data_IF_666744349651
#
_entry.id   IF_666744349651
#
_cell.length_a   1.000
_cell.length_b   1.000
_cell.length_c   1.000
_cell.angle_alpha   90.00
_cell.angle_beta   90.00
_cell.angle_gamma   90.00
#
_symmetry.space_group_name_H-M   'P 1'
#
loop_
_entity.id
_entity.type
_entity.pdbx_description
1 polymer ?
#
# COMPACT_ATOMS: atom_id res chain seq x y z
N UNK A 1 21.96 -18.06 8.93
CA UNK A 1 21.14 -17.32 9.31
C UNK A 1 21.20 -16.05 8.86
N UNK A 2 22.07 -15.33 8.75
CA UNK A 2 22.12 -13.48 8.59
C UNK A 2 22.35 -13.99 6.80
N UNK A 3 22.38 -14.92 5.96
CA UNK A 3 22.30 -15.20 4.94
C UNK A 3 21.04 -15.07 3.67
N UNK A 4 20.07 -15.83 4.99
CA UNK A 4 18.98 -15.75 4.75
C UNK A 4 17.58 -14.79 4.96
N UNK A 5 18.12 -14.13 5.97
CA UNK A 5 17.56 -12.79 6.06
C UNK A 5 17.56 -11.67 5.24
N UNK A 6 19.12 -11.59 4.25
CA UNK A 6 19.27 -11.04 3.32
C UNK A 6 18.68 -11.22 2.07
N UNK A 7 18.29 -12.47 1.79
CA UNK A 7 17.46 -13.22 0.77
C UNK A 7 16.09 -12.87 0.75
N UNK A 8 15.65 -12.65 2.19
CA UNK A 8 14.13 -12.11 2.45
C UNK A 8 13.95 -10.91 2.62
N UNK A 9 14.76 -9.91 2.84
CA UNK A 9 14.70 -8.56 2.84
C UNK A 9 14.66 -7.70 1.12
N UNK A 10 15.64 -8.34 0.61
CA UNK A 10 15.51 -8.27 -0.70
C UNK A 10 14.88 -8.63 -1.72
N UNK A 11 13.86 -9.51 -1.45
CA UNK A 11 12.69 -9.86 -1.84
C UNK A 11 11.52 -8.64 -1.71
N UNK A 12 11.49 -8.57 -0.70
CA UNK A 12 10.07 -7.29 0.08
C UNK A 12 10.51 -6.22 -0.20
N UNK A 13 11.86 -5.91 -0.95
CA UNK A 13 12.10 -4.54 -0.97
C UNK A 13 11.88 -4.47 -2.40
N UNK A 14 12.06 -5.61 -3.47
CA UNK A 14 11.62 -5.47 -4.60
C UNK A 14 10.55 -5.59 -5.23
N UNK A 15 9.28 -5.90 -4.63
CA UNK A 15 7.98 -6.38 -4.75
C UNK A 15 7.60 -5.09 -5.31
N UNK A 16 7.29 -3.69 -4.46
CA UNK A 16 6.65 -2.49 -4.36
C UNK A 16 7.57 -1.98 -6.11
N UNK A 17 8.41 -1.93 -6.28
CA UNK A 17 9.19 -1.53 -6.76
C UNK A 17 9.00 -2.36 -8.76
N UNK A 18 8.56 -3.50 -8.36
CA UNK A 18 8.06 -4.40 -9.94
C UNK A 18 6.51 -4.05 -9.91
N UNK A 19 5.99 -3.83 -8.90
CA UNK A 19 4.25 -3.65 -9.23
C UNK A 19 4.15 -2.17 -9.57
N UNK A 20 4.83 -1.34 -9.09
CA UNK A 20 5.17 0.30 -9.90
C UNK A 20 5.31 0.10 -11.36
N UNK A 21 6.51 -0.77 -11.18
CA UNK A 21 6.74 -1.10 -13.21
C UNK A 21 5.43 -1.42 -13.97
N UNK A 22 4.92 -2.55 -13.45
CA UNK A 22 3.64 -3.37 -13.87
C UNK A 22 2.39 -2.73 -14.30
N UNK A 23 2.06 -1.28 -13.01
CA UNK A 23 1.23 -0.39 -13.29
C UNK A 23 1.41 0.71 -14.78
N UNK A 24 2.86 1.01 -14.56
CA UNK A 24 3.07 1.59 -15.56
C UNK A 24 2.83 1.29 -16.68
N UNK A 25 3.83 0.03 -17.05
CA UNK A 25 3.30 -0.44 -18.52
C UNK A 25 2.06 -0.62 -18.79
N UNK A 26 0.73 -1.40 -17.84
CA UNK A 26 -0.46 -1.13 -17.65
C UNK A 26 -0.84 -0.05 -18.29
N UNK A 27 -0.55 1.10 -17.95
CA UNK A 27 -1.23 2.72 -17.94
C UNK A 27 -0.99 2.42 -19.54
N UNK A 28 0.16 2.66 -19.77
CA UNK A 28 0.66 2.55 -21.14
C UNK A 28 -0.16 2.00 -22.11
N UNK A 29 -0.60 0.67 -22.18
CA UNK A 29 -1.17 -0.23 -22.77
C UNK A 29 -2.70 0.20 -23.12
N UNK A 30 -3.43 0.85 -21.82
CA UNK A 30 -4.84 0.90 -21.64
C UNK A 30 -4.53 2.38 -22.54
N UNK A 31 -3.63 3.34 -22.64
CA UNK A 31 -3.39 3.87 -23.40
C UNK A 31 -3.83 4.27 -24.41
N UNK A 32 -2.78 2.77 -25.34
CA UNK A 32 -2.31 2.48 -26.39
C UNK A 32 -3.98 1.75 -27.15
N UNK A 33 -4.46 0.98 -26.18
CA UNK A 33 -6.11 0.55 -26.57
C UNK A 33 -7.07 1.66 -27.05
N UNK A 34 -6.80 2.81 -25.85
CA UNK A 34 -8.16 4.22 -26.28
C UNK A 34 -7.42 4.83 -27.23
N UNK A 35 -5.74 4.82 -28.10
CA UNK A 35 -5.99 5.29 -29.04
C UNK A 35 -5.70 4.81 -30.32
N UNK A 36 -6.10 3.48 -30.38
CA UNK A 36 -6.50 2.60 -31.01
C UNK A 36 -7.67 2.57 -31.49
N UNK A 37 -8.86 3.15 -30.38
CA UNK A 37 -10.67 2.76 -30.19
C UNK A 37 -10.84 3.91 -31.02
N UNK A 38 -10.18 5.24 -30.37
CA UNK A 38 -9.95 6.51 -31.01
C UNK A 38 -10.00 6.75 -32.22
N UNK A 39 -8.64 6.20 -32.93
CA UNK A 39 -8.35 6.24 -34.08
C UNK A 39 -9.14 5.51 -35.05
N UNK A 40 -9.54 4.26 -34.54
CA UNK A 40 -11.04 3.92 -35.86
C UNK A 40 -12.41 4.39 -35.49
N UNK A 41 -12.86 4.95 -34.63
CA UNK A 41 -13.83 5.95 -34.79
C UNK A 41 -13.35 6.98 -35.83
N UNK A 42 -12.43 7.47 -35.97
CA UNK A 42 -11.85 8.41 -36.84
C UNK A 42 -12.16 7.98 -38.37
N UNK A 43 -11.37 7.06 -38.50
CA UNK A 43 -11.25 5.72 -40.00
C UNK A 43 -12.78 6.04 -40.13
N UNK A 44 -13.89 5.25 -39.29
CA UNK A 44 -15.67 5.13 -39.51
C UNK A 44 -16.11 6.40 -39.88
N UNK A 45 -15.56 7.70 -39.22
CA UNK A 45 -16.50 9.14 -39.73
C UNK A 45 -15.68 9.51 -41.37
N UNK A 46 -14.77 9.01 -40.86
CA UNK A 46 -13.78 9.51 -42.67
C UNK A 46 -14.58 8.81 -43.87
N UNK A 47 -14.73 7.18 -43.56
CA UNK A 47 -15.49 6.62 -44.54
C UNK A 47 -16.98 6.97 -44.86
N UNK A 48 -17.43 7.35 -44.05
CA UNK A 48 -18.87 8.07 -43.82
C UNK A 48 -19.11 8.89 -44.40
N UNK A 49 -18.11 10.23 -44.26
CA UNK A 49 -18.29 11.24 -45.00
C UNK A 49 -17.86 11.21 -46.54
N UNK A 50 -16.21 10.26 -46.94
CA UNK A 50 -16.60 10.06 -47.90
C UNK A 50 -17.90 9.00 -48.95
N UNK A 51 -18.72 9.02 -48.31
CA UNK A 51 -20.04 7.52 -48.64
C UNK A 51 -20.81 9.12 -48.41
N UNK A 52 -21.20 9.72 -48.20
CA UNK A 52 -21.96 11.00 -48.37
C UNK A 52 -21.43 11.72 -49.20
N UNK A 53 -20.52 11.74 -49.88
CA UNK A 53 -20.46 12.81 -50.99
C UNK A 53 -20.08 12.12 -52.43
N UNK A 54 -20.26 10.80 -52.68
CA UNK A 54 -20.57 9.58 -53.51
C UNK A 54 -21.97 10.28 -53.82
N UNK A 55 -22.53 10.82 -55.42
CA UNK A 55 -23.45 10.96 -55.84
C UNK A 55 -23.82 9.13 -56.32
N UNK A 56 -24.51 8.55 -55.04
CA UNK A 56 -25.07 6.77 -54.95
C UNK A 56 -26.67 7.12 -55.17
N UNK A 57 -27.48 7.90 -55.67
CA UNK A 57 -28.55 7.56 -55.88
C UNK A 57 -29.37 6.11 -56.84
N UNK A 58 -28.47 5.56 -57.53
CA UNK A 58 -28.67 4.61 -57.81
C UNK A 58 -27.79 3.18 -57.53
N UNK A 59 -27.09 3.20 -55.98
CA UNK A 59 -26.69 1.78 -55.42
C UNK A 59 -27.18 1.63 -54.31
N UNK A 60 -28.48 2.22 -54.19
CA UNK A 60 -28.97 2.22 -52.62
C UNK A 60 -29.06 0.92 -51.74
N UNK A 61 -29.53 -0.56 -52.96
CA UNK A 61 -29.42 -1.67 -52.27
C UNK A 61 -27.86 -2.26 -51.68
N UNK A 62 -26.92 -2.01 -52.77
CA UNK A 62 -25.47 -1.87 -52.53
C UNK A 62 -24.91 -1.44 -51.17
N UNK A 63 -24.75 -0.64 -50.80
CA UNK A 63 -24.64 0.46 -49.87
C UNK A 63 -25.42 -0.10 -48.67
N UNK A 64 -26.50 -0.57 -48.36
CA UNK A 64 -27.20 -1.37 -47.45
C UNK A 64 -26.20 -2.44 -47.12
N UNK A 65 -25.99 -3.22 -48.17
CA UNK A 65 -25.53 -4.54 -47.97
C UNK A 65 -24.23 -4.45 -47.46
N UNK A 66 -23.06 -3.35 -47.54
CA UNK A 66 -21.95 -2.98 -47.37
C UNK A 66 -22.08 -2.46 -45.93
N UNK A 67 -22.94 -1.85 -45.69
CA UNK A 67 -23.43 -1.12 -44.27
C UNK A 67 -23.60 -2.31 -43.16
N UNK A 68 -24.40 -3.55 -43.57
CA UNK A 68 -25.00 -4.56 -42.97
C UNK A 68 -23.36 -5.45 -43.08
N UNK A 69 -22.27 -5.54 -43.73
CA UNK A 69 -20.91 -6.42 -43.97
C UNK A 69 -20.46 -5.55 -42.64
N UNK A 70 -20.26 -4.49 -42.58
CA UNK A 70 -19.46 -3.33 -42.18
C UNK A 70 -19.96 -3.52 -40.70
N UNK A 71 -21.44 -3.42 -40.26
CA UNK A 71 -22.00 -3.81 -38.93
C UNK A 71 -21.46 -5.27 -38.55
N UNK A 72 -21.79 -6.14 -39.05
CA UNK A 72 -21.49 -7.52 -38.93
C UNK A 72 -19.62 -7.50 -38.77
N UNK A 73 -18.84 -6.88 -39.10
CA UNK A 73 -17.50 -6.84 -39.08
C UNK A 73 -17.22 -6.49 -37.81
N UNK A 74 -18.18 -5.01 -37.29
CA UNK A 74 -17.84 -4.28 -35.97
C UNK A 74 -18.50 -5.66 -34.87
N UNK A 75 -19.41 -6.38 -35.09
CA UNK A 75 -20.12 -6.82 -34.11
C UNK A 75 -19.14 -8.01 -33.95
N UNK A 76 -18.38 -9.02 -34.76
CA UNK A 76 -17.72 -10.05 -34.77
C UNK A 76 -16.09 -9.41 -33.81
N UNK A 77 -15.73 -8.06 -34.18
CA UNK A 77 -14.79 -7.46 -33.73
C UNK A 77 -15.03 -6.97 -31.91
N UNK A 78 -16.16 -6.49 -32.11
CA UNK A 78 -16.62 -6.54 -30.57
C UNK A 78 -17.08 -7.93 -29.35
N UNK A 79 -17.15 -9.17 -30.42
CA UNK A 79 -17.43 -10.27 -29.85
C UNK A 79 -16.19 -11.43 -29.62
N UNK A 80 -15.23 -10.78 -30.18
CA UNK A 80 -13.79 -11.83 -30.05
C UNK A 80 -12.63 -10.55 -28.74
N UNK A 81 -12.84 -9.54 -28.59
CA UNK A 81 -12.15 -8.58 -27.97
C UNK A 81 -13.25 -8.57 -26.57
N UNK A 82 -14.04 -8.70 -26.53
CA UNK A 82 -14.69 -9.25 -25.16
C UNK A 82 -14.49 -10.24 -24.35
N UNK A 83 -14.36 -11.63 -24.27
CA UNK A 83 -13.42 -11.84 -23.77
C UNK A 83 -12.01 -11.82 -22.89
N UNK A 84 -11.20 -11.33 -23.95
CA UNK A 84 -9.95 -10.53 -23.43
C UNK A 84 -9.93 -9.56 -22.63
N UNK A 85 -11.41 -8.93 -22.45
CA UNK A 85 -11.23 -7.36 -21.74
C UNK A 85 -11.93 -8.00 -20.63
N UNK A 86 -12.68 -8.86 -20.50
CA UNK A 86 -13.23 -9.68 -19.45
C UNK A 86 -12.28 -10.18 -18.43
N UNK A 87 -11.52 -11.14 -19.04
CA UNK A 87 -10.22 -11.94 -18.91
C UNK A 87 -9.13 -10.50 -18.01
N UNK A 88 -8.78 -9.74 -18.81
CA UNK A 88 -7.83 -8.49 -17.95
C UNK A 88 -9.01 -7.62 -16.88
N UNK A 89 -9.99 -7.85 -17.00
CA UNK A 89 -10.70 -7.10 -15.88
C UNK A 89 -10.92 -8.02 -14.47
N UNK A 90 -11.17 -9.36 -14.92
CA UNK A 90 -11.18 -10.16 -14.11
C UNK A 90 -9.65 -10.67 -13.34
N UNK A 91 -8.83 -10.11 -13.85
CA UNK A 91 -7.45 -10.17 -13.45
C UNK A 91 -6.79 -9.09 -12.55
N UNK A 92 -7.21 -8.06 -12.75
CA UNK A 92 -6.83 -6.41 -12.43
C UNK A 92 -7.35 -5.82 -11.64
N UNK A 93 -9.15 -6.23 -11.33
CA UNK A 93 -10.28 -5.83 -10.39
C UNK A 93 -9.86 -6.05 -9.44
N UNK A 94 -9.53 -7.59 -8.96
CA UNK A 94 -8.97 -7.87 -7.31
C UNK A 94 -7.87 -7.08 -6.72
N UNK A 95 -6.78 -6.82 -7.74
CA UNK A 95 -5.69 -5.92 -7.67
C UNK A 95 -5.39 -5.13 -7.46
N UNK A 96 -6.51 -4.42 -7.71
CA UNK A 96 -6.73 -2.67 -8.20
C UNK A 96 -7.59 -2.50 -6.66
N UNK A 97 -8.46 -3.39 -6.40
CA UNK A 97 -8.90 -2.85 -5.21
C UNK A 97 -8.70 -3.17 -3.88
N UNK A 98 -7.94 -4.19 -3.98
CA UNK A 98 -6.11 -4.19 -3.09
C UNK A 98 -5.61 -3.12 -2.46
N UNK A 99 -5.44 -2.71 -3.91
CA UNK A 99 -4.61 -1.27 -3.71
C UNK A 99 -5.06 0.06 -3.02
N UNK A 100 -6.48 -0.04 -3.39
CA UNK A 100 -7.30 1.39 -2.77
C UNK A 100 -8.00 0.91 -1.70
N UNK A 101 -7.87 -0.36 -0.70
CA UNK A 101 -7.53 -0.95 0.26
C UNK A 101 -6.89 -0.69 0.99
N UNK A 102 -5.56 -0.33 0.68
CA UNK A 102 -4.11 -0.54 1.23
C UNK A 102 -3.99 0.93 1.32
N UNK A 103 -4.47 1.51 0.71
CA UNK A 103 -4.25 3.35 0.25
C UNK A 103 -5.31 3.99 0.90
N UNK A 104 -6.46 3.34 1.39
CA UNK A 104 -7.57 3.89 2.40
C UNK A 104 -6.60 3.68 3.94
N UNK A 105 -6.69 2.46 4.24
CA UNK A 105 -5.79 1.91 5.21
C UNK A 105 -4.59 2.63 5.67
N UNK A 106 -3.96 3.13 4.86
CA UNK A 106 -2.52 4.06 5.06
C UNK A 106 -2.89 5.67 5.73
N UNK A 107 -4.00 6.08 4.26
CA UNK A 107 -4.43 7.38 4.88
C UNK A 107 -4.74 7.85 6.05
N UNK A 108 -5.96 6.74 6.41
CA UNK A 108 -6.68 6.43 7.83
C UNK A 108 -5.48 6.50 9.23
N UNK A 109 -4.67 5.35 9.07
CA UNK A 109 -3.07 5.51 9.78
C UNK A 109 -2.44 6.92 9.70
N UNK A 110 -2.20 7.26 8.88
CA UNK A 110 -1.59 8.38 8.89
C UNK A 110 -2.37 9.54 9.70
N UNK A 111 -3.42 9.67 9.77
CA UNK A 111 -4.29 10.66 10.21
C UNK A 111 -4.43 10.20 11.84
N UNK A 112 -4.34 8.97 12.28
CA UNK A 112 -4.39 8.39 13.67
C UNK A 112 -2.89 8.70 14.36
N UNK A 113 -2.02 9.03 14.06
CA UNK A 113 -0.59 8.91 13.86
C UNK A 113 0.47 10.24 14.33
N UNK A 114 -0.52 10.97 13.47
CA UNK A 114 -0.71 12.68 13.27
C UNK A 114 -0.60 13.50 15.01
N UNK A 115 0.67 13.80 15.06
CA UNK A 115 0.57 13.99 16.68
C UNK A 115 1.14 13.61 17.82
N UNK A 116 2.21 12.29 17.23
CA UNK A 116 2.94 12.02 18.20
C UNK A 116 3.96 12.00 17.44
N UNK A 117 5.11 12.45 18.54
CA UNK A 117 6.44 12.65 18.34
C UNK A 117 7.36 11.44 17.37
N UNK A 118 8.05 11.58 16.36
CA UNK A 118 8.38 10.41 15.47
C UNK A 118 9.47 10.40 16.46
N UNK A 119 10.48 9.20 16.48
CA UNK A 119 11.59 9.11 16.88
C UNK A 119 12.12 7.64 15.34
N UNK A 120 13.86 7.82 15.43
CA UNK A 120 14.05 6.97 14.47
C UNK A 120 14.91 5.54 15.06
N UNK A 121 15.47 4.71 14.88
CA UNK A 121 16.07 3.62 15.20
C UNK A 121 17.60 4.57 15.80
N UNK A 122 18.31 5.44 15.64
CA UNK A 122 19.61 6.19 16.19
C UNK A 122 19.23 7.11 16.90
N UNK A 123 17.80 7.96 17.07
CA UNK A 123 17.31 8.18 18.49
C UNK A 123 16.78 7.38 19.40
N UNK A 124 16.75 6.27 19.68
CA UNK A 124 16.31 5.24 20.26
C UNK A 124 17.83 5.03 20.73
N UNK A 125 18.43 4.04 19.95
CA UNK A 125 20.00 4.12 20.55
C UNK A 125 20.73 4.96 20.94
N UNK A 126 20.70 6.43 20.87
CA UNK A 126 21.30 7.40 21.51
C UNK A 126 20.42 7.45 23.30
N UNK A 127 19.45 7.57 23.01
CA UNK A 127 18.34 7.64 23.70
C UNK A 127 18.31 6.53 25.20
N UNK A 128 19.07 5.83 24.57
CA UNK A 128 18.58 4.12 25.39
C UNK A 128 19.17 4.12 26.34
N UNK A 129 20.13 5.10 27.26
CA UNK A 129 21.02 5.21 28.29
C UNK A 129 20.67 6.43 29.30
N UNK A 130 19.46 7.15 28.31
CA UNK A 130 18.98 8.11 29.32
C UNK A 130 18.39 8.25 30.33
N UNK A 131 17.73 8.72 31.54
CA UNK A 131 17.66 8.94 32.79
C UNK A 131 15.80 8.71 33.02
N UNK A 132 15.29 9.28 32.20
CA UNK A 132 14.09 9.38 32.04
C UNK A 132 12.76 7.37 31.07
N UNK A 133 12.06 7.70 31.45
CA UNK A 133 11.41 6.46 30.72
C UNK A 133 10.91 6.65 28.87
N UNK A 134 11.30 6.60 28.36
CA UNK A 134 11.05 6.34 26.91
C UNK A 134 10.10 5.60 26.33
N UNK A 135 8.78 5.92 26.42
CA UNK A 135 7.91 4.80 25.63
C UNK A 135 7.93 5.06 23.98
N UNK A 136 7.89 3.72 23.72
CA UNK A 136 8.10 3.52 21.74
C UNK A 136 7.11 2.77 21.44
N UNK A 137 5.55 3.46 20.32
CA UNK A 137 5.04 2.50 19.73
C UNK A 137 5.72 2.61 18.25
N UNK A 138 5.71 0.96 18.18
CA UNK A 138 6.36 1.07 16.61
C UNK A 138 4.88 0.41 16.08
N UNK A 139 4.97 0.98 14.42
CA UNK A 139 4.14 0.51 13.53
C UNK A 139 4.11 0.94 12.40
N UNK A 140 2.91 0.03 11.46
CA UNK A 140 3.08 0.94 10.08
C UNK A 140 1.56 1.04 9.64
N UNK A 141 1.89 1.83 8.44
CA UNK A 141 0.89 2.12 7.48
C UNK A 141 0.02 1.25 6.89
N UNK A 142 0.48 0.02 6.38
CA UNK A 142 0.03 -1.34 6.02
C UNK A 142 -1.13 -2.35 7.56
N UNK A 143 -0.80 -1.98 8.35
CA UNK A 143 -0.96 -2.85 9.41
C UNK A 143 -2.44 -2.74 9.88
N UNK A 144 -3.46 -3.46 9.58
CA UNK A 144 -5.12 -3.40 10.12
C UNK A 144 -4.45 -3.48 11.67
N UNK A 145 -3.59 -4.03 12.72
CA UNK A 145 -3.42 -3.88 13.85
C UNK A 145 -3.17 -2.45 14.24
N UNK A 146 -2.40 -2.14 13.98
CA UNK A 146 -1.95 -0.53 13.94
C UNK A 146 -2.98 0.43 13.96
N UNK A 147 -3.99 0.16 12.92
CA UNK A 147 -5.32 0.94 12.84
C UNK A 147 -5.93 1.20 13.86
N UNK A 148 -5.90 -0.18 14.85
CA UNK A 148 -6.64 -0.31 16.14
C UNK A 148 -6.37 0.33 17.07
N UNK A 149 -4.53 0.03 17.30
CA UNK A 149 -3.89 0.05 18.47
C UNK A 149 -3.78 1.92 18.59
N UNK A 150 -3.43 2.49 17.08
CA UNK A 150 -2.88 3.57 17.50
C UNK A 150 -3.75 4.80 18.44
N UNK A 151 -5.08 4.52 18.17
CA UNK A 151 -5.95 5.61 19.00
C UNK A 151 -5.90 4.71 20.96
N UNK A 152 -5.68 3.59 20.45
CA UNK A 152 -5.75 3.04 21.97
C UNK A 152 -4.76 3.84 23.22
N UNK A 153 -3.07 3.74 21.72
CA UNK A 153 -1.99 4.27 22.99
C UNK A 153 -2.28 6.14 22.82
N UNK A 154 -3.03 6.29 22.03
CA UNK A 154 -2.88 8.01 21.72
C UNK A 154 -4.30 8.51 23.28
N UNK A 155 -4.91 7.64 23.49
CA UNK A 155 -5.93 7.83 24.56
C UNK A 155 -5.22 7.45 25.89
N UNK A 156 -4.25 6.40 26.04
CA UNK A 156 -3.97 6.03 27.26
C UNK A 156 -2.68 7.09 27.57
N UNK A 157 -1.92 7.44 26.36
CA UNK A 157 -0.61 8.29 27.00
C UNK A 157 -1.23 9.79 27.48
N UNK A 158 -2.57 10.06 26.81
CA UNK A 158 -3.40 11.53 27.19
C UNK A 158 -3.91 10.85 28.42
N UNK A 159 -4.40 9.92 29.08
CA UNK A 159 -4.46 9.89 30.37
C UNK A 159 -3.81 9.58 31.70
N UNK A 160 -2.86 8.78 31.11
CA UNK A 160 -1.26 8.73 32.10
C UNK A 160 -0.83 9.66 31.89
N UNK A 161 -0.64 11.47 31.33
CA UNK A 161 0.26 11.75 31.20
C UNK A 161 1.71 11.39 30.68
N UNK A 162 1.94 10.69 29.60
CA UNK A 162 2.89 9.95 29.28
C UNK A 162 3.30 10.21 27.53
N UNK A 163 4.70 10.82 27.37
CA UNK A 163 4.62 11.10 25.47
C UNK A 163 4.75 9.28 25.05
N UNK A 164 4.57 8.85 24.14
CA UNK A 164 4.51 8.55 23.33
C UNK A 164 5.33 8.38 22.14
N UNK A 165 6.96 8.26 21.74
CA UNK A 165 7.02 8.41 20.64
C UNK A 165 6.66 7.24 19.65
N UNK A 166 6.51 7.76 17.75
CA UNK A 166 6.22 6.93 16.72
C UNK A 166 7.26 6.23 16.46
N UNK A 167 7.58 5.30 16.32
CA UNK A 167 8.82 4.91 15.33
C UNK A 167 7.66 3.76 13.90
N UNK A 168 8.13 4.30 13.33
CA UNK A 168 7.93 3.66 11.58
C UNK A 168 8.08 2.21 11.25
N UNK A 169 8.13 1.52 11.07
CA UNK A 169 8.61 0.12 11.00
C UNK A 169 8.94 0.06 9.34
N UNK A 170 7.94 1.12 8.37
CA UNK A 170 8.32 1.47 6.86
C UNK A 170 9.91 1.50 6.81
N UNK A 171 10.29 2.63 7.69
CA UNK A 171 10.97 3.13 7.88
C UNK A 171 12.81 2.56 8.57
N UNK A 172 12.77 1.29 9.28
CA UNK A 172 13.62 0.34 9.68
C UNK A 172 14.27 -0.14 8.66
N UNK A 173 16.02 -0.18 8.76
CA UNK A 173 16.88 -0.43 7.78
C UNK A 173 17.24 -1.75 8.72
N UNK A 174 17.78 -3.09 7.90
CA UNK A 174 18.47 -4.17 8.52
C UNK A 174 19.53 -3.60 9.65
N UNK A 175 20.46 -2.74 9.03
CA UNK A 175 21.64 -2.23 9.95
C UNK A 175 21.45 -1.51 11.25
N UNK A 176 19.66 -0.83 11.17
CA UNK A 176 19.24 -0.20 12.50
C UNK A 176 18.73 -1.32 13.36
N UNK A 177 18.36 -1.96 12.99
CA UNK A 177 17.76 -3.18 13.60
C UNK A 177 18.38 -4.39 14.38
N UNK A 178 19.56 -4.12 13.54
CA UNK A 178 21.00 -4.91 14.26
C UNK A 178 21.57 -4.10 15.57
N UNK A 179 21.62 -2.87 15.16
CA UNK A 179 21.89 -2.10 16.70
C UNK A 179 20.69 -1.93 17.27
N UNK A 180 19.54 -1.78 16.92
CA UNK A 180 18.23 -1.83 18.39
C UNK A 180 18.80 -3.71 18.81
N UNK A 181 18.98 -4.35 18.42
CA UNK A 181 18.79 -5.59 18.77
C UNK A 181 20.39 -6.23 19.59
N UNK A 182 21.55 -5.03 18.93
CA UNK A 182 22.40 -5.74 20.23
C UNK A 182 22.63 -4.64 21.30
N UNK A 183 21.24 -3.98 21.91
CA UNK A 183 20.97 -3.34 23.06
C UNK A 183 19.88 -4.28 23.77
N UNK A 184 19.36 -5.17 22.86
CA UNK A 184 18.56 -5.75 24.04
C UNK A 184 17.79 -6.92 22.97
N UNK A 185 17.98 -8.24 23.21
CA UNK A 185 18.02 -9.55 22.28
C UNK A 185 15.72 -9.77 22.18
N UNK A 186 15.26 -8.73 22.78
CA UNK A 186 13.95 -8.83 22.78
C UNK A 186 13.46 -7.83 21.41
N UNK A 187 14.20 -7.10 21.12
CA UNK A 187 14.06 -6.17 20.00
C UNK A 187 14.21 -7.21 18.89
N UNK A 188 14.98 -8.52 18.39
CA UNK A 188 14.83 -9.43 17.70
C UNK A 188 13.53 -9.61 17.23
N UNK A 189 12.48 -9.91 18.35
CA UNK A 189 11.39 -10.50 18.08
C UNK A 189 10.12 -9.58 17.82
N UNK A 190 10.64 -8.37 18.53
CA UNK A 190 9.13 -7.13 18.81
C UNK A 190 9.44 -6.44 17.42
N UNK A 191 10.55 -6.44 16.63
CA UNK A 191 10.86 -5.95 15.15
C UNK A 191 10.07 -6.64 14.30
N UNK A 192 10.07 -8.21 14.29
CA UNK A 192 9.71 -8.79 13.29
C UNK A 192 8.03 -8.47 12.79
N UNK A 193 7.32 -7.78 13.94
CA UNK A 193 5.93 -8.05 13.78
C UNK A 193 5.65 -6.50 14.14
N UNK A 194 3.98 -5.89 13.96
CA UNK A 194 3.43 -4.42 14.04
C UNK A 194 2.19 -5.14 14.58
N UNK A 195 1.24 -4.32 15.53
CA UNK A 195 2.15 -2.72 16.43
C UNK A 195 3.02 -3.87 17.05
N UNK A 196 4.17 -2.84 18.14
CA UNK A 196 5.02 -3.37 18.98
C UNK A 196 5.13 -2.00 19.82
N UNK A 197 4.84 -2.15 21.25
CA UNK A 197 4.81 -1.20 22.51
C UNK A 197 6.80 -1.51 22.92
N UNK A 198 7.31 -0.49 23.83
CA UNK A 198 8.35 -1.08 24.68
C UNK A 198 8.73 0.56 25.18
N UNK A 199 9.49 0.21 26.31
CA UNK A 199 9.60 1.11 27.41
C UNK A 199 11.14 1.03 28.20
N UNK A 200 11.63 1.78 27.48
CA UNK A 200 13.03 1.86 27.91
C UNK A 200 13.62 3.31 28.93
N UNK A 201 15.06 2.79 29.72
CA UNK A 201 15.29 3.96 30.68
C UNK A 201 16.68 3.43 30.96
N UNK A 202 17.74 4.21 31.15
CA UNK A 202 19.13 4.10 31.56
C UNK A 202 19.87 2.71 31.45
N UNK A 203 19.64 2.64 30.15
CA UNK A 203 20.50 1.31 29.35
C UNK A 203 19.53 -0.54 29.47
N UNK A 204 18.54 -0.21 29.82
CA UNK A 204 17.60 -1.00 30.10
C UNK A 204 16.31 -0.90 29.40
N UNK A 205 16.31 -2.23 28.63
CA UNK A 205 14.23 -2.43 28.43
C UNK A 205 13.17 -2.60 29.50
N UNK A 206 12.88 -1.95 29.88
CA UNK A 206 11.80 -1.48 30.90
C UNK A 206 11.09 -2.95 31.03
N UNK A 207 10.67 -3.11 29.63
CA UNK A 207 9.34 -3.88 28.98
C UNK A 207 9.09 -3.82 28.11
N UNK A 208 8.23 -4.49 27.05
CA UNK A 208 7.27 -4.87 25.75
C UNK A 208 6.04 -5.39 25.76
N UNK A 209 5.37 -5.04 24.96
CA UNK A 209 4.30 -5.64 24.41
C UNK A 209 3.75 -6.07 23.01
N UNK A 210 4.65 -6.95 22.25
CA UNK A 210 4.23 -7.76 20.86
C UNK A 210 2.87 -8.02 20.58
N UNK A 211 2.50 -7.24 19.47
CA UNK A 211 0.82 -6.95 18.97
C UNK A 211 -0.05 -5.65 19.71
N UNK A 212 -1.52 -6.12 19.34
CA UNK A 212 -2.52 -5.22 19.96
C UNK A 212 -3.01 -5.63 20.94
N UNK A 213 -2.98 -4.47 21.87
CA UNK A 213 -3.91 -5.11 23.51
C UNK A 213 -4.65 -4.21 23.74
N UNK A 214 -5.77 -4.18 23.97
CA UNK A 214 -6.86 -3.42 25.04
C UNK A 214 -6.09 -2.44 26.07
N UNK A 215 -6.94 -1.19 25.77
CA UNK A 215 -6.59 -0.56 27.05
C UNK A 215 -5.96 -0.91 28.48
N UNK A 216 -6.97 -1.55 28.80
CA UNK A 216 -6.44 -1.79 30.27
C UNK A 216 -5.29 -2.76 30.42
N UNK A 217 -5.03 -3.15 29.27
CA UNK A 217 -3.16 -3.90 29.23
C UNK A 217 -2.65 -2.88 29.08
N UNK A 218 -2.28 -2.09 28.16
CA UNK A 218 -1.31 -0.74 28.14
C UNK A 218 -1.37 -0.13 29.17
N UNK A 219 -2.49 0.17 29.86
CA UNK A 219 -2.37 0.76 31.38
C UNK A 219 -1.65 0.31 32.56
N UNK A 220 -1.85 -1.29 32.71
CA UNK A 220 -1.04 -1.96 33.67
C UNK A 220 0.50 -1.98 32.95
N UNK A 221 1.07 -1.86 31.80
CA UNK A 221 2.30 -1.93 31.66
C UNK A 221 3.04 -0.27 31.83
N UNK A 222 2.59 0.41 31.64
CA UNK A 222 2.78 2.30 32.09
C UNK A 222 2.84 2.08 33.46
N UNK A 223 1.70 1.50 34.00
CA UNK A 223 2.13 1.29 35.53
C UNK A 223 2.99 0.33 36.23
N UNK A 224 3.51 -0.57 35.47
CA UNK A 224 4.68 -1.53 35.58
C UNK A 224 6.01 -0.84 35.67
N UNK A 225 6.10 0.08 34.72
CA UNK A 225 6.86 0.88 34.16
C UNK A 225 7.70 2.20 35.19
N UNK A 226 6.68 2.13 35.18
CA UNK A 226 7.05 3.54 36.09
C UNK A 226 7.30 3.35 38.01
N UNK A 227 7.32 2.43 38.17
CA UNK A 227 7.28 1.97 39.93
C UNK A 227 9.18 2.05 40.15
#
# INVERSE_FOLDING_TARGET
>A
MAKEIKKENKKVNKEPKKIEKVVEIKKEEVKEVKKISKNNETIFTMIINKLKQCKLKEYSVYLALVSLIITIILLVIVIIDKPKLDLLHSYLGPQIKAIEEQKKLASKYNSLIAGFKKITAEEIVSKFNDDKVTFVYYGRSGCQYCVKYAPVVKEVAKEKKVDFYYFNADELTQEAAEKLIALDKTFNEGLRGTPFTFAFKNGKLLGSIPGYVEKTELVKFIESVNK
#
